data_IF_616207855249
#
_entry.id   IF_616207855249
#
_cell.length_a   1.000
_cell.length_b   1.000
_cell.length_c   1.000
_cell.angle_alpha   90.00
_cell.angle_beta   90.00
_cell.angle_gamma   90.00
#
_symmetry.space_group_name_H-M   'P 1'
#
loop_
_entity.id
_entity.type
_entity.pdbx_description
1 polymer ?
#
# COMPACT_ATOMS: atom_id res chain seq x y z
N UNK A 1 7.75 -2.92 -25.29
CA UNK A 1 8.27 -2.83 -23.47
C UNK A 1 7.35 -3.62 -22.88
N UNK A 2 8.15 -4.50 -22.09
CA UNK A 2 7.29 -5.02 -20.97
C UNK A 2 6.65 -4.65 -20.01
N UNK A 3 5.55 -5.15 -19.54
CA UNK A 3 4.54 -4.41 -18.92
C UNK A 3 5.46 -4.74 -17.31
N UNK A 4 4.78 -3.61 -16.87
CA UNK A 4 5.24 -3.81 -14.85
C UNK A 4 4.26 -4.85 -14.25
N UNK A 5 4.75 -5.78 -13.13
CA UNK A 5 4.05 -6.41 -12.36
C UNK A 5 3.19 -5.54 -11.41
N UNK A 6 1.96 -5.79 -11.31
CA UNK A 6 1.12 -5.49 -9.94
C UNK A 6 0.70 -5.71 -8.71
N UNK A 7 0.18 -5.38 -8.04
CA UNK A 7 -0.24 -5.45 -6.79
C UNK A 7 -1.37 -4.63 -6.40
N UNK A 8 -2.26 -5.02 -5.28
CA UNK A 8 -3.23 -4.56 -5.32
C UNK A 8 -3.61 -4.71 -3.87
N UNK A 9 -4.18 -2.75 -3.21
CA UNK A 9 -4.12 -3.20 -1.77
C UNK A 9 -5.99 -3.13 -1.32
N UNK A 10 -6.57 -3.51 -0.13
CA UNK A 10 -7.87 -3.70 0.36
C UNK A 10 -7.99 -3.49 1.74
N UNK A 11 -9.19 -2.76 2.00
CA UNK A 11 -9.53 -2.63 3.41
C UNK A 11 -10.12 -3.75 3.70
N UNK A 12 -10.36 -4.47 5.22
CA UNK A 12 -11.10 -4.88 5.66
C UNK A 12 -12.28 -4.65 5.78
N UNK A 13 -13.37 -5.44 4.96
CA UNK A 13 -15.03 -4.96 4.85
C UNK A 13 -15.59 -4.87 6.35
N UNK A 14 -16.44 -3.85 6.63
CA UNK A 14 -17.36 -3.82 8.08
C UNK A 14 -18.72 -4.80 7.75
N UNK A 15 -19.26 -4.76 6.94
CA UNK A 15 -20.62 -5.28 6.24
C UNK A 15 -20.34 -6.56 5.71
N UNK A 16 -21.51 -7.48 5.74
CA UNK A 16 -21.48 -8.61 4.82
C UNK A 16 -21.17 -8.34 2.77
N UNK A 17 -21.99 -7.17 2.69
CA UNK A 17 -22.25 -6.26 1.50
C UNK A 17 -20.95 -5.81 1.22
N UNK A 18 -20.23 -5.26 2.02
CA UNK A 18 -18.71 -4.80 1.51
C UNK A 18 -17.80 -5.90 1.11
N UNK A 19 -17.85 -7.06 2.22
CA UNK A 19 -17.27 -8.49 1.47
C UNK A 19 -17.50 -8.96 0.61
N UNK A 20 -19.01 -8.85 0.03
CA UNK A 20 -19.23 -9.31 -1.34
C UNK A 20 -18.29 -8.70 -2.80
N UNK A 21 -18.67 -7.08 -1.98
CA UNK A 21 -18.30 -6.28 -2.93
C UNK A 21 -16.80 -6.22 -2.70
N UNK A 22 -16.18 -6.68 -2.35
CA UNK A 22 -14.51 -6.74 -2.10
C UNK A 22 -14.43 -8.05 -2.98
N UNK A 23 -14.88 -8.96 -2.58
CA UNK A 23 -14.73 -10.18 -3.00
C UNK A 23 -14.84 -9.95 -4.43
N UNK A 24 -15.94 -9.30 -5.00
CA UNK A 24 -16.28 -9.17 -6.76
C UNK A 24 -14.66 -8.42 -7.40
N UNK A 25 -14.52 -7.83 -6.28
CA UNK A 25 -13.21 -6.62 -6.57
C UNK A 25 -12.05 -7.14 -6.88
N UNK A 26 -11.70 -8.05 -6.12
CA UNK A 26 -10.41 -8.58 -5.92
C UNK A 26 -10.30 -10.01 -6.99
N UNK A 27 -11.75 -10.39 -7.02
CA UNK A 27 -11.70 -11.36 -8.47
C UNK A 27 -11.67 -10.79 -9.76
N UNK A 28 -12.27 -9.64 -10.07
CA UNK A 28 -12.07 -8.61 -11.10
C UNK A 28 -10.50 -8.09 -11.60
N UNK A 29 -9.95 -7.82 -10.30
CA UNK A 29 -8.43 -7.33 -10.30
C UNK A 29 -7.32 -8.76 -10.71
N UNK A 30 -7.66 -10.04 -9.90
CA UNK A 30 -7.26 -11.03 -10.25
C UNK A 30 -6.91 -11.28 -11.94
N UNK A 31 -7.75 -10.94 -12.44
CA UNK A 31 -7.90 -11.62 -14.14
C UNK A 31 -6.78 -10.95 -14.63
N UNK A 32 -6.09 -9.51 -14.17
CA UNK A 32 -5.01 -9.01 -13.84
C UNK A 32 -3.71 -9.60 -14.04
N UNK A 33 -3.62 -10.98 -13.47
CA UNK A 33 -2.62 -11.77 -12.78
C UNK A 33 -1.41 -10.77 -12.13
N UNK A 34 -1.87 -9.99 -10.98
CA UNK A 34 -0.76 -9.77 -9.93
C UNK A 34 -0.28 -10.67 -9.19
N UNK A 35 1.09 -10.02 -8.98
CA UNK A 35 1.95 -10.64 -8.39
C UNK A 35 1.57 -11.30 -6.99
N UNK A 36 0.96 -10.53 -6.01
CA UNK A 36 0.11 -10.40 -4.73
C UNK A 36 -0.86 -9.49 -4.64
N UNK A 37 -1.99 -9.65 -3.18
CA UNK A 37 -2.79 -8.85 -3.37
C UNK A 37 -2.20 -8.32 -1.72
N UNK A 38 -2.93 -7.59 -0.83
CA UNK A 38 -2.72 -7.21 0.54
C UNK A 38 -4.26 -6.75 1.60
N UNK A 39 -3.99 -7.00 2.32
CA UNK A 39 -5.08 -6.48 3.29
C UNK A 39 -5.07 -5.77 4.14
N UNK A 40 -5.03 -4.26 4.75
CA UNK A 40 -4.56 -3.76 5.59
C UNK A 40 -5.35 -3.75 6.51
N UNK A 41 -4.06 -3.60 7.87
CA UNK A 41 -4.75 -4.19 9.87
C UNK A 41 -4.68 -2.56 10.52
N UNK A 42 -5.82 -2.93 11.41
CA UNK A 42 -5.66 -1.23 12.09
C UNK A 42 -6.12 -0.44 11.64
N UNK A 43 -6.27 -0.13 10.42
CA UNK A 43 -7.17 0.90 9.53
C UNK A 43 -8.65 0.89 10.51
N UNK A 44 -9.41 1.64 10.63
CA UNK A 44 -10.47 2.42 10.49
C UNK A 44 -11.35 1.12 11.89
N UNK A 45 -10.38 0.70 12.98
CA UNK A 45 -10.85 -0.48 13.71
C UNK A 45 -10.96 -1.84 13.07
N UNK A 46 -10.04 -2.23 12.64
CA UNK A 46 -10.11 -3.46 11.86
C UNK A 46 -9.49 -4.47 12.91
N UNK A 47 -9.88 -5.81 12.95
CA UNK A 47 -9.23 -6.86 14.29
C UNK A 47 -8.01 -7.33 13.20
N UNK A 48 -6.97 -8.00 14.13
CA UNK A 48 -6.02 -8.71 13.33
C UNK A 48 -6.80 -10.20 12.54
N UNK A 49 -8.04 -11.11 13.48
CA UNK A 49 -8.75 -11.81 12.80
C UNK A 49 -9.31 -11.82 11.58
N UNK A 50 -10.47 -10.24 11.78
CA UNK A 50 -11.17 -9.88 10.31
C UNK A 50 -10.15 -9.79 9.27
N UNK A 51 -8.71 -9.29 9.22
CA UNK A 51 -8.04 -9.11 8.15
C UNK A 51 -7.26 -10.58 7.80
N UNK A 52 -6.99 -11.68 8.68
CA UNK A 52 -6.74 -13.08 8.47
C UNK A 52 -7.80 -13.72 7.38
N UNK A 53 -8.98 -13.74 7.95
CA UNK A 53 -10.01 -14.22 7.78
C UNK A 53 -10.19 -14.19 6.35
N UNK A 54 -10.21 -12.40 6.06
CA UNK A 54 -9.98 -12.00 4.41
C UNK A 54 -8.92 -12.17 3.52
N UNK A 55 -8.00 -12.55 4.13
CA UNK A 55 -6.73 -13.12 3.05
C UNK A 55 -6.59 -14.41 3.11
N UNK A 56 -7.40 -15.42 4.03
CA UNK A 56 -7.82 -16.58 3.63
C UNK A 56 -8.83 -16.53 2.95
N UNK A 57 -9.96 -16.39 2.80
CA UNK A 57 -10.88 -16.36 2.05
C UNK A 57 -10.14 -15.86 0.15
N UNK A 58 -9.65 -14.64 0.44
CA UNK A 58 -9.03 -13.84 -1.55
C UNK A 58 -8.02 -14.79 -1.80
N UNK A 59 -7.26 -15.47 -0.79
CA UNK A 59 -6.37 -16.43 -1.52
C UNK A 59 -7.00 -17.90 -2.21
N UNK A 60 -7.97 -18.36 -1.44
CA UNK A 60 -8.33 -19.70 -1.76
C UNK A 60 -9.41 -18.96 -3.22
N UNK A 61 -9.83 -17.95 -3.03
CA UNK A 61 -10.79 -17.88 -4.47
C UNK A 61 -10.27 -16.84 -5.15
N UNK A 62 -8.84 -16.54 -5.14
CA UNK A 62 -8.46 -15.99 -6.46
C UNK A 62 -7.30 -16.54 -6.94
N UNK A 63 -6.82 -17.56 -5.88
CA UNK A 63 -5.29 -18.12 -6.15
C UNK A 63 -4.30 -17.23 -6.47
N UNK A 64 -4.31 -15.78 -6.26
CA UNK A 64 -3.52 -14.78 -6.18
C UNK A 64 -2.15 -15.00 -4.64
N UNK A 65 -1.29 -14.90 -4.12
CA UNK A 65 -0.67 -14.78 -3.38
C UNK A 65 -1.15 -13.35 -2.56
N UNK A 66 -1.32 -13.64 -1.15
CA UNK A 66 -2.45 -12.66 -0.13
C UNK A 66 -1.11 -12.38 0.39
N UNK A 67 -1.00 -11.12 1.16
CA UNK A 67 -0.33 -10.53 2.29
C UNK A 67 -1.40 -9.96 3.13
N UNK A 68 -0.32 -10.11 4.66
CA UNK A 68 -1.14 -8.84 5.88
C UNK A 68 -0.63 -7.94 5.87
N UNK A 69 -1.23 -6.33 6.19
CA UNK A 69 -0.53 -5.17 7.22
C UNK A 69 -0.14 -6.15 7.92
N UNK A 70 0.78 -5.71 9.01
CA UNK A 70 0.72 -5.86 10.59
C UNK A 70 1.16 -4.74 10.88
N UNK A 71 0.64 -4.27 12.30
CA UNK A 71 1.71 -3.35 12.77
C UNK A 71 2.21 -3.71 14.10
N UNK A 72 3.31 -3.45 14.71
CA UNK A 72 3.65 -3.35 16.06
C UNK A 72 2.97 -2.35 17.25
N UNK A 73 2.79 -1.51 17.12
CA UNK A 73 2.59 0.03 17.76
C UNK A 73 1.84 -0.73 19.08
N UNK A 74 1.70 -0.75 19.90
CA UNK A 74 0.93 -1.05 21.02
C UNK A 74 0.55 -2.97 21.20
N UNK A 75 0.80 -3.56 21.07
CA UNK A 75 1.43 -4.84 20.95
C UNK A 75 2.85 -5.50 21.24
N UNK A 76 2.34 -6.30 22.29
CA UNK A 76 3.76 -6.76 22.93
C UNK A 76 4.29 -8.07 21.80
N UNK A 77 5.46 -8.66 21.87
CA UNK A 77 6.44 -9.26 20.58
C UNK A 77 5.71 -10.88 20.65
N UNK A 78 5.13 -10.79 22.38
CA UNK A 78 4.67 -12.34 22.20
C UNK A 78 3.28 -12.86 21.37
N UNK A 79 2.37 -11.61 21.37
CA UNK A 79 1.41 -11.34 20.73
C UNK A 79 1.38 -11.73 18.92
N UNK A 80 2.27 -10.75 19.07
CA UNK A 80 3.03 -10.69 17.63
C UNK A 80 3.39 -11.72 16.55
N UNK A 81 4.00 -12.48 17.35
CA UNK A 81 4.72 -13.70 17.16
C UNK A 81 3.82 -14.59 16.88
N UNK A 82 2.74 -14.85 17.54
CA UNK A 82 1.81 -15.73 18.02
C UNK A 82 0.91 -15.27 16.44
N UNK A 83 0.45 -14.29 16.16
CA UNK A 83 -0.58 -14.08 14.97
C UNK A 83 0.67 -14.05 13.33
N UNK A 84 2.18 -13.85 13.44
CA UNK A 84 2.73 -14.38 12.90
C UNK A 84 2.96 -15.46 12.56
N UNK A 85 2.76 -16.64 13.57
CA UNK A 85 3.16 -18.10 13.43
C UNK A 85 1.51 -18.81 12.56
N UNK A 86 0.08 -18.08 12.99
CA UNK A 86 -0.58 -18.57 12.29
C UNK A 86 -0.96 -17.84 11.05
N UNK A 87 -0.47 -16.58 10.55
CA UNK A 87 0.01 -16.15 9.22
C UNK A 87 0.84 -17.04 7.88
N UNK A 88 1.86 -17.74 8.93
CA UNK A 88 2.77 -18.76 8.19
C UNK A 88 2.17 -19.93 8.01
N UNK A 89 1.47 -20.44 8.77
CA UNK A 89 0.80 -21.79 8.62
C UNK A 89 -0.68 -22.24 8.03
N UNK A 90 -1.01 -20.43 7.37
CA UNK A 90 -2.03 -20.35 7.10
C UNK A 90 -1.30 -20.48 5.50
N UNK A 91 -0.02 -20.05 5.02
CA UNK A 91 0.38 -20.23 3.24
C UNK A 91 0.34 -18.20 3.48
N UNK A 92 0.43 -17.42 4.33
CA UNK A 92 0.34 -15.87 4.31
C UNK A 92 1.30 -16.01 4.10
N UNK A 93 2.45 -15.18 3.31
CA UNK A 93 3.80 -15.19 3.40
C UNK A 93 4.22 -13.64 3.07
N UNK A 94 3.06 -13.08 2.67
CA UNK A 94 4.09 -11.29 2.57
C UNK A 94 2.74 -10.60 3.59
N UNK A 95 3.83 -9.88 4.03
CA UNK A 95 3.63 -9.11 5.09
C UNK A 95 4.38 -7.63 4.69
N UNK A 96 3.51 -6.63 5.28
CA UNK A 96 3.19 -5.12 4.97
C UNK A 96 3.53 -4.36 6.01
N UNK A 97 4.95 -4.39 6.83
CA UNK A 97 5.57 -4.31 8.16
C UNK A 97 5.46 -2.56 8.53
N UNK A 98 4.56 -2.36 9.53
CA UNK A 98 4.49 -0.78 9.73
C UNK A 98 4.60 -0.69 10.92
N UNK A 99 4.92 0.55 11.33
CA UNK A 99 4.13 0.80 12.48
C UNK A 99 2.92 0.53 13.49
N UNK A 100 2.49 0.91 12.77
CA UNK A 100 0.76 1.87 12.86
C UNK A 100 0.74 3.24 13.19
N UNK A 101 -0.59 3.78 13.38
CA UNK A 101 -0.72 4.40 13.50
C UNK A 101 -1.13 5.14 15.44
N UNK A 102 -0.86 5.76 15.65
CA UNK A 102 -0.66 6.42 16.98
C UNK A 102 -2.36 6.95 17.53
N UNK A 103 -2.89 6.04 18.52
CA UNK A 103 -4.42 6.50 18.97
C UNK A 103 -4.40 7.60 19.65
N UNK A 104 -5.74 8.86 19.44
CA UNK A 104 -5.77 9.98 20.02
C UNK A 104 -5.34 9.83 21.61
N UNK A 105 -4.78 10.22 22.26
CA UNK A 105 -4.93 10.62 23.68
C UNK A 105 -4.20 8.95 24.54
N UNK A 106 -3.09 8.20 23.80
CA UNK A 106 -2.46 7.15 24.24
C UNK A 106 -0.67 7.87 24.02
N UNK A 107 -0.59 7.67 25.64
CA UNK A 107 1.47 8.12 26.13
C UNK A 107 2.19 6.77 25.73
N UNK A 108 3.24 7.04 24.46
CA UNK A 108 3.57 6.01 23.83
C UNK A 108 4.68 5.58 24.66
N UNK A 109 4.99 6.25 26.09
CA UNK A 109 5.56 5.51 27.15
C UNK A 109 5.09 4.27 27.56
N UNK A 110 4.06 4.43 27.55
CA UNK A 110 3.41 2.53 28.00
C UNK A 110 4.00 1.55 26.67
N UNK A 111 4.34 2.04 25.80
CA UNK A 111 4.59 0.70 25.12
C UNK A 111 6.52 0.47 24.45
N UNK A 112 7.35 1.44 25.45
CA UNK A 112 8.45 1.61 25.49
C UNK A 112 9.02 0.04 26.47
N UNK A 113 10.45 -0.46 26.26
CA UNK A 113 10.73 -1.34 26.72
C UNK A 113 10.89 -2.51 26.04
N UNK A 114 11.32 -3.51 26.71
CA UNK A 114 11.80 -4.78 25.80
C UNK A 114 10.71 -5.77 25.36
N UNK A 115 9.60 -5.61 26.00
CA UNK A 115 8.43 -6.39 25.15
C UNK A 115 7.79 -5.79 23.89
N UNK A 116 8.26 -4.45 23.63
CA UNK A 116 7.47 -4.05 22.67
C UNK A 116 9.18 -3.48 21.45
N UNK A 117 8.52 -3.62 20.38
CA UNK A 117 9.36 -2.61 18.92
C UNK A 117 9.34 -1.38 19.46
N UNK A 118 10.54 -0.86 18.99
CA UNK A 118 10.62 0.48 18.52
C UNK A 118 10.38 1.15 17.11
N UNK A 119 10.96 0.04 16.65
CA UNK A 119 11.44 0.66 15.18
C UNK A 119 11.01 -0.45 14.16
N UNK A 120 10.58 -0.31 12.87
CA UNK A 120 9.91 -0.92 11.63
C UNK A 120 11.27 -2.07 11.93
N UNK A 121 12.40 -1.31 11.69
CA UNK A 121 13.98 -2.42 11.14
C UNK A 121 13.82 -3.37 12.05
N UNK A 122 13.82 -3.37 13.30
CA UNK A 122 13.86 -4.32 14.54
C UNK A 122 12.53 -4.90 14.03
N UNK A 123 11.58 -4.66 13.90
CA UNK A 123 10.21 -6.00 14.15
C UNK A 123 10.23 -6.44 12.35
N UNK A 124 11.06 -5.66 11.33
CA UNK A 124 11.62 -6.23 10.07
C UNK A 124 12.56 -7.66 10.15
N UNK A 125 13.54 -7.37 10.86
CA UNK A 125 14.58 -8.43 11.30
C UNK A 125 13.76 -9.25 12.21
N UNK A 126 13.06 -9.06 13.07
CA UNK A 126 12.67 -10.39 14.14
C UNK A 126 11.71 -11.44 13.10
N UNK A 127 11.02 -10.64 12.12
CA UNK A 127 9.92 -11.30 11.13
C UNK A 127 11.02 -12.16 10.04
N UNK A 128 11.58 -11.65 9.95
CA UNK A 128 13.10 -12.94 8.86
C UNK A 128 13.69 -13.21 9.69
N UNK A 129 14.04 -13.28 10.96
CA UNK A 129 14.37 -14.44 11.89
C UNK A 129 13.65 -15.64 12.00
N UNK A 130 12.23 -15.34 12.18
CA UNK A 130 11.29 -16.44 12.60
C UNK A 130 11.52 -17.02 11.10
N UNK A 131 10.56 -16.50 10.62
CA UNK A 131 10.38 -17.69 8.88
C UNK A 131 11.04 -16.25 7.60
N UNK A 132 11.15 -16.81 6.52
CA UNK A 132 11.87 -16.01 5.37
C UNK A 132 10.34 -15.42 4.62
N UNK A 133 9.42 -14.46 5.11
CA UNK A 133 8.38 -13.60 4.70
C UNK A 133 8.92 -12.89 3.87
N UNK A 134 8.43 -12.65 2.85
CA UNK A 134 7.98 -11.66 1.85
C UNK A 134 7.83 -10.00 2.33
N UNK A 135 8.67 -9.89 2.82
CA UNK A 135 8.36 -7.88 3.66
C UNK A 135 8.23 -6.83 2.34
N UNK A 136 7.23 -5.92 3.06
CA UNK A 136 7.05 -4.92 1.99
C UNK A 136 7.26 -3.93 3.18
N UNK A 137 7.64 -2.49 3.37
CA UNK A 137 7.91 -1.41 4.09
C UNK A 137 7.23 -0.08 3.57
N UNK A 138 6.47 0.66 4.21
CA UNK A 138 6.39 2.29 3.40
C UNK A 138 7.56 2.90 3.40
N UNK A 139 7.14 3.38 2.41
CA UNK A 139 8.00 4.92 1.95
C UNK A 139 7.52 6.36 1.80
N UNK A 140 8.00 7.33 1.78
CA UNK A 140 7.36 8.74 1.74
C UNK A 140 8.24 9.90 0.50
N UNK A 141 7.31 9.56 -0.64
CA UNK A 141 8.42 10.75 -1.29
C UNK A 141 8.12 12.15 -1.31
N UNK A 142 6.75 12.56 -0.10
CA UNK A 142 6.62 13.73 0.13
C UNK A 142 7.00 13.97 1.72
N UNK A 143 7.69 12.88 2.60
CA UNK A 143 8.14 12.84 3.98
C UNK A 143 7.41 12.28 4.85
N UNK A 144 7.48 11.19 5.62
CA UNK A 144 6.50 10.69 6.63
C UNK A 144 6.49 12.32 7.64
N UNK A 145 5.00 12.41 7.63
CA UNK A 145 4.58 13.07 8.68
C UNK A 145 5.12 13.33 10.11
N UNK A 146 5.73 12.77 10.32
CA UNK A 146 6.03 12.67 11.64
C UNK A 146 7.36 12.54 11.91
N UNK A 147 8.22 12.78 11.08
CA UNK A 147 10.06 12.39 10.11
C UNK A 147 10.06 14.04 10.47
N UNK A 148 11.34 14.14 10.69
CA UNK A 148 11.75 15.88 11.31
C UNK A 148 12.25 16.35 9.92
N UNK A 149 13.06 15.71 9.25
CA UNK A 149 13.47 16.11 7.97
C UNK A 149 13.20 14.59 7.03
N UNK A 150 13.71 15.30 5.48
CA UNK A 150 13.84 13.88 4.58
C UNK A 150 14.70 12.78 4.69
N UNK A 151 15.86 13.47 5.27
CA UNK A 151 17.17 13.31 5.67
C UNK A 151 16.91 11.82 6.34
N UNK A 152 16.39 12.20 7.54
CA UNK A 152 15.72 11.47 8.71
C UNK A 152 14.52 10.33 8.31
N UNK A 153 13.76 10.66 7.13
CA UNK A 153 12.93 9.72 6.93
C UNK A 153 13.40 8.82 6.27
N UNK A 154 14.76 9.26 5.17
CA UNK A 154 15.35 8.12 3.96
C UNK A 154 16.48 7.79 4.84
N UNK A 155 17.31 7.78 6.07
CA UNK A 155 17.84 7.10 6.93
C UNK A 155 16.49 5.98 7.94
N UNK A 156 15.60 6.04 8.22
CA UNK A 156 14.67 5.44 8.50
C UNK A 156 14.34 4.39 7.52
N UNK A 157 14.09 5.10 6.18
CA UNK A 157 13.60 3.95 4.96
C UNK A 157 15.01 2.44 5.04
N UNK A 158 16.46 3.19 4.96
CA UNK A 158 17.19 2.61 4.49
C UNK A 158 17.80 1.20 5.65
N UNK A 159 17.47 1.99 7.23
CA UNK A 159 17.51 1.12 7.99
C UNK A 159 16.43 -0.40 8.19
N UNK A 160 15.42 -0.15 7.54
CA UNK A 160 14.02 -1.08 6.96
C UNK A 160 14.70 -1.66 6.14
N UNK A 161 15.38 -1.03 4.99
CA UNK A 161 15.83 -1.45 3.91
C UNK A 161 17.17 -2.90 4.17
N UNK A 162 17.71 -1.99 5.06
CA UNK A 162 18.90 -3.12 5.55
C UNK A 162 18.52 -4.37 6.76
N UNK A 163 17.81 -4.15 7.23
CA UNK A 163 16.73 -5.79 7.92
C UNK A 163 16.33 -6.38 7.05
N UNK A 164 15.95 -6.27 5.83
CA UNK A 164 15.61 -7.40 4.67
C UNK A 164 14.65 -7.26 3.84
N UNK A 165 14.16 -5.79 4.42
CA UNK A 165 12.97 -5.34 3.60
C UNK A 165 13.10 -6.02 2.01
N UNK A 166 12.12 -6.69 1.61
CA UNK A 166 12.36 -7.39 0.12
C UNK A 166 11.63 -6.02 -1.09
N UNK A 167 11.20 -5.21 -0.33
CA UNK A 167 10.80 -3.61 -1.26
C UNK A 167 10.17 -2.69 -0.22
N UNK A 168 9.88 -1.63 -0.70
CA UNK A 168 9.34 -0.52 -0.07
C UNK A 168 8.57 -0.08 -1.16
N UNK A 169 6.92 0.30 -0.57
CA UNK A 169 5.59 0.58 -1.18
C UNK A 169 5.58 1.91 -0.86
N UNK A 170 5.43 2.69 -2.00
CA UNK A 170 5.40 4.60 -1.39
C UNK A 170 4.36 4.87 -0.89
N UNK A 171 4.13 6.10 0.09
CA UNK A 171 2.58 6.32 -0.03
C UNK A 171 2.41 6.89 -1.20
N UNK A 172 1.08 7.74 -1.79
CA UNK A 172 0.69 7.36 -2.66
C UNK A 172 0.59 8.81 -3.16
N UNK A 173 0.61 9.67 -4.29
CA UNK A 173 1.41 10.63 -4.79
C UNK A 173 0.69 10.42 -6.26
N UNK A 174 0.61 12.17 -6.46
CA UNK A 174 -0.18 12.10 -7.82
C UNK A 174 0.62 13.38 -8.83
N UNK A 175 1.63 13.66 -8.33
CA UNK A 175 2.72 14.03 -9.49
C UNK A 175 4.06 13.04 -9.31
N UNK A 176 4.37 12.42 -10.87
CA UNK A 176 5.34 11.35 -10.83
C UNK A 176 6.77 11.84 -10.84
N UNK A 177 7.05 13.32 -10.62
CA UNK A 177 8.19 13.79 -10.55
C UNK A 177 8.51 13.99 -8.75
N UNK A 178 7.62 13.37 -7.69
CA UNK A 178 7.98 13.28 -6.83
C UNK A 178 8.37 11.84 -6.40
N UNK A 179 7.95 11.22 -7.21
CA UNK A 179 8.76 9.70 -7.53
C UNK A 179 10.34 9.80 -7.88
N UNK A 180 10.12 10.21 -8.83
CA UNK A 180 11.53 9.89 -9.60
C UNK A 180 12.37 10.81 -8.72
N UNK A 181 12.15 12.08 -8.44
CA UNK A 181 13.56 12.91 -7.59
C UNK A 181 13.13 12.20 -5.58
N UNK A 182 12.24 11.37 -5.41
CA UNK A 182 12.79 10.35 -4.28
C UNK A 182 13.45 9.15 -4.65
N UNK A 183 13.11 8.32 -5.93
CA UNK A 183 14.45 7.60 -5.97
C UNK A 183 15.77 8.04 -6.48
N UNK A 184 16.14 9.23 -6.54
CA UNK A 184 17.73 9.99 -6.79
C UNK A 184 17.83 10.07 -5.25
N UNK A 185 16.93 11.05 -4.59
CA UNK A 185 17.52 11.33 -3.04
C UNK A 185 18.10 9.55 -2.44
N UNK A 186 17.00 8.75 -2.37
CA UNK A 186 17.23 6.94 -1.96
C UNK A 186 18.43 6.36 -2.31
N UNK A 187 18.43 6.86 -3.68
CA UNK A 187 19.77 6.17 -4.05
C UNK A 187 21.46 6.55 -3.59
N UNK A 188 20.90 8.10 -3.33
CA UNK A 188 22.22 8.88 -2.55
C UNK A 188 22.27 8.33 -1.24
N UNK A 189 21.24 7.98 -0.83
CA UNK A 189 20.90 7.48 0.80
C UNK A 189 21.64 5.80 0.61
N UNK A 190 22.11 5.72 -0.70
CA UNK A 190 22.87 3.88 -0.24
C UNK A 190 21.89 2.85 -0.51
N UNK A 191 20.27 3.73 -0.67
CA UNK A 191 19.09 2.84 -0.82
C UNK A 191 19.09 1.67 -1.85
N UNK A 192 19.11 0.34 -2.72
CA UNK A 192 19.04 -0.33 -3.08
C UNK A 192 17.99 -1.30 -3.32
N UNK A 193 17.50 -1.51 -2.34
CA UNK A 193 15.98 -1.68 -2.02
C UNK A 193 14.74 -1.20 -3.15
N UNK A 194 14.35 -2.26 -3.97
CA UNK A 194 13.51 -2.01 -4.52
C UNK A 194 12.69 -0.75 -4.18
N UNK A 195 12.65 0.21 -4.92
CA UNK A 195 11.44 1.52 -4.53
C UNK A 195 9.90 1.17 -5.67
N UNK A 196 8.66 0.61 -4.66
CA UNK A 196 7.33 0.73 -5.54
C UNK A 196 6.42 1.76 -5.51
N UNK A 197 5.74 2.16 -6.67
CA UNK A 197 5.51 3.93 -6.66
C UNK A 197 3.76 2.85 -6.14
N UNK A 198 3.42 3.70 -4.92
CA UNK A 198 1.75 3.17 -4.70
C UNK A 198 1.21 4.27 -5.56
N UNK A 199 -0.30 3.97 -5.89
CA UNK A 199 -0.91 4.32 -7.25
C UNK A 199 -2.45 4.66 -6.31
N UNK A 200 -3.20 5.51 -6.06
CA UNK A 200 -4.62 6.04 -5.38
C UNK A 200 -5.52 6.18 -7.03
N UNK A 201 -6.86 5.93 -7.04
CA UNK A 201 -7.64 6.19 -7.99
C UNK A 201 -8.25 7.37 -7.53
N UNK A 202 -8.55 8.54 -7.79
CA UNK A 202 -9.19 9.03 -7.92
C UNK A 202 -10.95 9.17 -7.98
N UNK A 203 -11.96 8.27 -7.09
CA UNK A 203 -13.00 8.54 -7.56
C UNK A 203 -14.32 9.70 -6.64
N UNK A 204 -13.54 10.30 -5.66
CA UNK A 204 -13.75 11.67 -4.98
C UNK A 204 -13.17 12.40 -4.82
N UNK A 205 -12.74 13.82 -4.81
CA UNK A 205 -11.84 14.55 -4.96
C UNK A 205 -11.24 14.71 -3.51
N UNK A 206 -12.64 15.03 -2.91
CA UNK A 206 -12.93 15.73 -1.58
C UNK A 206 -12.21 15.11 -0.20
N UNK A 207 -12.99 13.33 -0.76
CA UNK A 207 -12.41 12.19 0.26
C UNK A 207 -10.54 12.07 -0.48
N UNK A 208 -10.61 12.47 -1.25
CA UNK A 208 -8.79 11.94 -1.45
C UNK A 208 -7.90 13.30 -0.63
N UNK A 209 -9.09 14.35 -0.81
CA UNK A 209 -8.08 15.81 -0.53
C UNK A 209 -7.66 15.16 0.71
N UNK A 210 -8.81 15.45 1.77
CA UNK A 210 -8.84 14.86 3.28
C UNK A 210 -7.81 13.65 3.62
N UNK A 211 -7.48 12.98 2.72
CA UNK A 211 -7.01 11.80 2.94
C UNK A 211 -5.20 11.70 2.91
N UNK A 212 -5.11 12.54 1.82
CA UNK A 212 -3.84 13.58 1.54
C UNK A 212 -3.68 14.09 2.55
N UNK A 213 -4.22 14.75 2.88
CA UNK A 213 -3.80 15.88 4.15
C UNK A 213 -3.28 14.94 5.48
N UNK A 214 -4.12 13.78 5.81
CA UNK A 214 -3.88 13.04 6.73
C UNK A 214 -2.66 12.20 6.38
N UNK A 215 -2.04 11.85 5.70
CA UNK A 215 -0.95 10.98 5.08
C UNK A 215 0.01 12.22 4.89
N UNK A 216 0.18 13.33 4.75
CA UNK A 216 1.19 14.43 4.39
C UNK A 216 1.04 13.78 2.65
N UNK A 217 0.95 13.80 1.90
CA UNK A 217 0.61 13.67 0.47
C UNK A 217 0.17 14.80 0.06
N UNK A 218 0.59 15.70 -0.95
CA UNK A 218 -0.09 16.80 -1.95
C UNK A 218 -1.08 16.19 -3.05
N UNK A 219 -1.84 16.90 -2.81
CA UNK A 219 -2.65 17.42 -4.24
C UNK A 219 -2.84 18.72 -5.10
N UNK A 220 -2.09 18.29 -6.48
CA UNK A 220 -1.42 19.11 -6.88
C UNK A 220 -3.01 20.05 -7.75
N UNK A 221 -3.05 21.37 -7.75
CA UNK A 221 -3.77 21.79 -8.65
C UNK A 221 -4.09 21.47 -10.21
N UNK A 222 -3.56 20.92 -10.83
CA UNK A 222 -3.58 20.10 -12.08
C UNK A 222 -4.67 19.57 -11.62
N UNK A 223 -4.30 18.84 -10.66
CA UNK A 223 -5.87 17.48 -10.26
C UNK A 223 -6.92 18.12 -10.30
N UNK A 224 -6.63 19.03 -9.35
CA UNK A 224 -8.06 19.97 -9.08
C UNK A 224 -8.71 20.46 -9.99
N UNK A 225 -8.19 21.34 -11.16
CA UNK A 225 -8.74 21.51 -12.42
C UNK A 225 -9.31 20.37 -13.41
N UNK A 226 -8.43 19.69 -13.56
CA UNK A 226 -9.06 18.19 -13.70
C UNK A 226 -10.76 18.23 -13.43
N UNK A 227 -10.86 17.55 -12.47
CA UNK A 227 -12.29 17.43 -11.32
C UNK A 227 -13.28 18.78 -11.59
N UNK A 228 -13.09 20.18 -11.30
CA UNK A 228 -13.51 21.42 -11.50
C UNK A 228 -14.83 21.45 -12.31
N UNK A 229 -15.75 21.32 -11.93
CA UNK A 229 -16.99 21.59 -12.48
C UNK A 229 -17.93 20.26 -12.84
N UNK A 230 -17.19 19.59 -12.34
CA UNK A 230 -18.14 17.91 -12.82
C UNK A 230 -18.17 17.02 -10.87
N UNK A 231 -18.51 18.22 -9.49
CA UNK A 231 -18.88 17.81 -8.60
C UNK A 231 -19.84 16.88 -8.19
N UNK A 232 -21.03 17.07 -9.06
CA UNK A 232 -22.05 17.07 -8.86
C UNK A 232 -22.40 15.58 -10.36
N UNK A 233 -21.52 15.29 -10.95
CA UNK A 233 -21.55 14.23 -12.24
C UNK A 233 -20.96 12.94 -12.00
N UNK A 234 -21.09 11.78 -11.42
CA UNK A 234 -20.11 10.73 -10.87
C UNK A 234 -19.78 9.99 -12.00
N UNK A 235 -20.78 10.06 -13.36
CA UNK A 235 -19.84 9.73 -14.63
C UNK A 235 -18.50 10.70 -15.40
N UNK A 236 -18.48 11.75 -15.06
CA UNK A 236 -17.53 12.42 -14.93
C UNK A 236 -16.42 12.34 -14.32
N UNK A 237 -16.49 12.56 -12.97
CA UNK A 237 -15.92 12.19 -11.49
C UNK A 237 -14.80 10.73 -11.91
N UNK A 238 -15.81 10.13 -12.45
CA UNK A 238 -15.13 8.38 -12.96
C UNK A 238 -14.19 8.72 -14.06
N UNK A 239 -14.75 9.52 -15.36
CA UNK A 239 -14.00 9.47 -16.37
C UNK A 239 -12.94 9.96 -16.34
N UNK A 240 -12.63 11.35 -15.39
CA UNK A 240 -11.27 11.92 -14.76
C UNK A 240 -10.61 11.59 -14.29
N UNK A 241 -10.80 10.28 -12.94
CA UNK A 241 -9.62 9.57 -12.54
C UNK A 241 -9.71 8.38 -13.41
N UNK A 242 -10.33 7.90 -14.02
CA UNK A 242 -9.83 6.73 -14.60
C UNK A 242 -8.49 7.22 -15.60
N UNK A 243 -9.30 8.72 -16.12
CA UNK A 243 -7.86 9.55 -17.57
C UNK A 243 -6.70 9.74 -16.74
N UNK A 244 -6.80 10.39 -15.22
CA UNK A 244 -5.63 10.74 -14.60
C UNK A 244 -4.74 9.52 -14.42
N UNK A 245 -5.28 8.69 -13.94
CA UNK A 245 -4.96 7.58 -13.38
C UNK A 245 -4.06 6.43 -14.81
N UNK A 246 -4.90 6.52 -15.92
CA UNK A 246 -4.17 5.97 -17.13
C UNK A 246 -2.53 7.15 -17.21
N UNK A 247 -2.81 8.22 -17.58
CA UNK A 247 -1.70 8.92 -17.67
C UNK A 247 -0.95 8.51 -16.67
N UNK A 248 -1.23 8.80 -15.48
CA UNK A 248 0.14 8.57 -14.55
C UNK A 248 0.80 7.05 -15.02
N UNK A 249 0.01 6.01 -14.70
CA UNK A 249 1.00 4.85 -14.97
C UNK A 249 1.21 4.81 -16.43
N UNK A 250 0.90 5.15 -17.58
CA UNK A 250 1.49 5.21 -18.71
C UNK A 250 2.58 5.90 -18.75
N UNK A 251 2.99 7.07 -17.74
CA UNK A 251 3.99 7.79 -17.55
C UNK A 251 5.08 6.73 -16.95
N UNK A 252 4.83 6.08 -15.79
CA UNK A 252 5.74 5.57 -14.83
C UNK A 252 6.12 4.43 -15.82
N UNK A 253 5.27 4.04 -16.84
CA UNK A 253 5.81 2.78 -17.56
C UNK A 253 6.37 3.28 -19.03
N UNK A 254 6.81 4.14 -18.86
CA UNK A 254 7.22 4.98 -20.08
C UNK A 254 8.95 4.86 -19.79
N UNK A 255 9.07 5.16 -18.50
CA UNK A 255 10.27 5.59 -17.21
C UNK A 255 11.39 4.07 -16.80
N UNK A 256 10.36 3.10 -16.92
CA UNK A 256 10.52 1.57 -16.99
C UNK A 256 10.39 1.02 -15.32
N UNK A 257 9.42 1.97 -14.71
CA UNK A 257 9.22 1.27 -13.49
C UNK A 257 8.36 0.09 -13.83
N UNK A 258 9.04 -1.25 -12.97
CA UNK A 258 9.00 -2.49 -12.90
C UNK A 258 7.90 -2.82 -12.39
N UNK A 259 7.23 -2.45 -11.31
CA UNK A 259 6.11 -2.89 -10.31
C UNK A 259 5.07 -1.61 -9.93
N UNK A 260 4.10 -2.04 -9.89
CA UNK A 260 3.20 -0.80 -9.56
C UNK A 260 2.36 -1.71 -8.37
N UNK A 261 2.16 -0.45 -7.27
CA UNK A 261 1.08 -1.27 -6.52
C UNK A 261 -0.01 -0.05 -6.61
N UNK A 262 -1.73 -0.60 -5.91
CA UNK A 262 -3.19 -0.04 -6.05
C UNK A 262 -3.17 0.06 -4.53
N UNK A 263 -3.51 1.39 -4.33
CA UNK A 263 -4.47 1.14 -2.90
C UNK A 263 -5.60 1.36 -3.64
N UNK A 264 -7.02 0.08 -3.80
CA UNK A 264 -8.20 0.22 -4.76
C UNK A 264 -9.10 0.99 -3.68
N UNK A 265 -8.73 1.41 -2.53
CA UNK A 265 -10.26 1.51 -1.71
C UNK A 265 -11.19 1.32 -1.50
N UNK A 266 -11.22 -0.38 -2.53
CA UNK A 266 -12.03 -0.86 -2.07
C UNK A 266 -12.87 -0.65 -3.62
N UNK A 267 -12.54 -0.24 -4.09
CA UNK A 267 -13.61 0.31 -5.73
C UNK A 267 -12.66 -0.24 -6.87
N UNK A 268 -12.73 -1.37 -7.02
CA UNK A 268 -11.78 -1.60 -8.24
C UNK A 268 -11.46 -1.44 -9.66
N UNK A 269 -13.34 -1.07 -9.63
CA UNK A 269 -13.35 -0.66 -11.16
C UNK A 269 -12.33 0.51 -11.69
N UNK A 270 -12.03 1.75 -11.44
CA UNK A 270 -11.50 2.55 -11.53
C UNK A 270 -9.54 1.88 -11.83
N UNK A 271 -9.68 1.32 -11.21
CA UNK A 271 -7.88 1.02 -10.89
C UNK A 271 -7.84 -0.43 -12.37
N UNK A 272 -8.88 -1.15 -12.18
CA UNK A 272 -9.31 -1.82 -13.84
C UNK A 272 -9.57 -1.03 -14.60
N UNK A 273 -9.97 -0.12 -14.74
CA UNK A 273 -9.97 0.63 -16.29
C UNK A 273 -8.69 1.17 -16.62
N UNK A 274 -7.93 1.84 -15.86
CA UNK A 274 -6.99 2.25 -15.70
C UNK A 274 -5.64 1.22 -16.10
N UNK A 275 -5.80 0.11 -15.82
CA UNK A 275 -4.45 -1.03 -16.30
C UNK A 275 -5.12 -1.63 -17.33
N UNK A 276 -6.10 -1.43 -17.85
CA UNK A 276 -7.11 -1.93 -19.21
C UNK A 276 -6.33 -1.27 -20.05
N UNK A 277 -6.56 -0.13 -20.03
CA UNK A 277 -6.18 1.00 -20.87
C UNK A 277 -4.89 1.42 -21.21
N UNK A 278 -4.12 0.45 -20.39
CA UNK A 278 -2.30 0.34 -20.40
C UNK A 278 -2.26 -0.54 -20.94
N UNK A 279 -2.75 -1.84 -21.70
CA UNK A 279 -2.73 -2.63 -22.13
C UNK A 279 -2.36 -3.92 -20.95
N UNK A 280 -3.13 -3.81 -19.58
CA UNK A 280 -2.60 -5.37 -18.51
C UNK A 280 -3.93 -6.08 -19.20
N UNK A 281 -3.84 -7.31 -18.69
CA UNK A 281 -4.81 -8.11 -18.87
C UNK A 281 -4.75 -8.83 -20.63
N UNK A 282 -4.33 -8.03 -21.21
CA UNK A 282 -4.70 -8.36 -22.42
C UNK A 282 -3.77 -9.46 -22.86
N UNK A 283 -4.32 -10.97 -23.04
CA UNK A 283 -3.37 -12.26 -23.25
C UNK A 283 -2.43 -11.66 -24.47
N UNK A 284 -1.57 -11.84 -24.90
CA UNK A 284 -0.71 -11.90 -25.66
C UNK A 284 -1.24 -13.05 -26.84
N UNK A 285 -2.04 -13.14 -27.32
CA UNK A 285 -2.58 -14.17 -28.66
C UNK A 285 -1.51 -14.25 -29.38
#
# INVERSE_FOLDING_TARGET
MRLPSLSFEFFPPKTDKAREDLRVGALKLATLSPKFMTVTYGAAGSTREGTFEICKELAAQTSVPMGSHLTYLGSPKEELFEYVDQLWASGIHHLVALRGDIPVGVDLNLYKGEDYFQYTSDFVEALLARYPFDVSVGAYPEKHPDAPSMEADLEALRKKCAAGAARAVTQFFFDNTLYYDFLEKAACAGITTPIIPGLMPIGDLGKIEKFAASCGASVPDFVRRRFSGYEGDPQKVFEVGRDLLTEQVADLVRHGVSHLHFYTLNRPDLTYAACVANGFGQQNT
#
